data_IF_460314080481
#
_entry.id   IF_460314080481
#
_cell.length_a   1.000
_cell.length_b   1.000
_cell.length_c   1.000
_cell.angle_alpha   90.00
_cell.angle_beta   90.00
_cell.angle_gamma   90.00
#
_symmetry.space_group_name_H-M   'P 1'
#
loop_
_entity.id
_entity.type
_entity.pdbx_description
1 polymer ?
#
# COMPACT_ATOMS: atom_id res chain seq x y z
N UNK A 1 7.51 15.40 -34.18
CA UNK A 1 7.80 14.82 -32.58
C UNK A 1 6.69 13.82 -32.18
N UNK A 2 7.30 12.76 -32.66
CA UNK A 2 6.65 11.30 -32.32
C UNK A 2 6.42 11.29 -31.13
N UNK A 3 5.18 10.22 -31.21
CA UNK A 3 4.67 9.75 -29.37
C UNK A 3 6.15 8.45 -29.62
N UNK A 4 6.93 8.14 -28.36
CA UNK A 4 7.57 7.14 -28.07
C UNK A 4 7.01 5.57 -27.95
N UNK A 5 7.43 4.75 -29.01
CA UNK A 5 6.70 3.58 -29.37
C UNK A 5 5.90 2.46 -27.84
N UNK A 6 6.80 3.13 -26.58
CA UNK A 6 6.19 2.41 -25.68
C UNK A 6 5.44 2.77 -24.75
N UNK A 7 4.82 4.19 -25.17
CA UNK A 7 4.42 5.65 -24.67
C UNK A 7 3.20 4.70 -24.07
N UNK A 8 2.09 3.63 -25.36
CA UNK A 8 0.87 3.33 -24.73
C UNK A 8 1.19 2.57 -23.70
N UNK A 9 2.27 1.62 -23.19
CA UNK A 9 2.34 1.12 -22.71
C UNK A 9 2.71 1.94 -21.27
N UNK A 10 3.62 2.87 -21.15
CA UNK A 10 4.06 3.57 -20.40
C UNK A 10 2.58 4.24 -19.57
N UNK A 11 1.69 4.51 -20.10
CA UNK A 11 0.51 5.34 -19.91
C UNK A 11 -0.66 4.15 -19.09
N UNK A 12 -0.33 3.54 -19.68
CA UNK A 12 -1.41 1.95 -18.78
C UNK A 12 -0.74 1.22 -17.95
N UNK A 13 0.72 1.77 -17.84
CA UNK A 13 1.26 0.97 -16.55
C UNK A 13 1.61 2.24 -15.38
N UNK A 14 1.15 3.57 -15.89
CA UNK A 14 1.37 4.59 -14.88
C UNK A 14 -0.41 4.81 -14.55
N UNK A 15 -1.35 4.49 -14.56
CA UNK A 15 -3.06 4.06 -14.43
C UNK A 15 -3.01 3.37 -13.17
N UNK A 16 -1.86 2.99 -12.77
CA UNK A 16 -1.79 1.69 -11.23
C UNK A 16 -0.71 2.93 -10.21
N UNK A 17 -0.39 4.23 -10.80
CA UNK A 17 0.49 4.66 -10.00
C UNK A 17 0.40 4.78 -8.55
N UNK A 18 -0.80 5.68 -8.73
CA UNK A 18 -1.89 5.95 -7.05
C UNK A 18 -1.77 4.62 -6.58
N UNK A 19 -2.53 3.77 -7.14
CA UNK A 19 -3.21 2.47 -6.01
C UNK A 19 -1.24 1.84 -5.84
N UNK A 20 -0.66 2.00 -6.05
CA UNK A 20 0.65 1.19 -5.83
C UNK A 20 1.58 2.32 -5.02
N UNK A 21 1.30 3.45 -5.15
CA UNK A 21 1.56 4.28 -3.93
C UNK A 21 1.13 3.99 -2.43
N UNK A 22 -0.61 4.27 -2.54
CA UNK A 22 -1.47 3.79 -1.13
C UNK A 22 -0.91 2.55 -1.21
N UNK A 23 -0.59 1.44 -1.55
CA UNK A 23 -0.36 -0.07 -1.46
C UNK A 23 0.96 0.27 -0.89
N UNK A 24 2.01 0.88 -1.12
CA UNK A 24 3.32 1.23 -0.67
C UNK A 24 3.11 1.59 1.13
N UNK A 25 2.12 3.05 0.98
CA UNK A 25 2.05 3.68 2.67
C UNK A 25 1.79 2.77 3.43
N UNK A 26 0.73 1.67 3.16
CA UNK A 26 -0.30 0.52 3.92
C UNK A 26 0.74 -0.30 4.03
N UNK A 27 1.81 -0.40 3.92
CA UNK A 27 2.60 -2.21 3.64
C UNK A 27 3.73 -1.17 5.18
N UNK A 28 4.42 -0.22 4.17
CA UNK A 28 4.95 0.93 5.27
C UNK A 28 4.84 0.58 6.86
N UNK A 29 3.44 1.19 6.90
CA UNK A 29 2.93 1.79 7.78
C UNK A 29 2.41 0.14 8.83
N UNK A 30 1.92 -0.91 8.11
CA UNK A 30 2.02 -2.06 9.13
C UNK A 30 3.60 -2.74 9.00
N UNK A 31 4.72 -2.86 8.42
CA UNK A 31 6.24 -2.68 9.12
C UNK A 31 6.55 -1.84 10.16
N UNK A 32 5.94 -0.74 10.37
CA UNK A 32 6.46 0.07 11.37
C UNK A 32 5.81 -0.29 12.74
N UNK A 33 4.25 -0.60 13.18
CA UNK A 33 3.59 -1.29 13.80
C UNK A 33 4.13 -2.48 14.19
N UNK A 34 4.08 -3.61 13.32
CA UNK A 34 5.31 -4.94 13.66
C UNK A 34 6.76 -4.43 14.35
N UNK A 35 7.43 -3.73 13.71
CA UNK A 35 8.49 -3.41 14.59
C UNK A 35 8.27 -3.09 15.63
N UNK A 36 7.50 -1.77 15.70
CA UNK A 36 7.52 -1.47 16.84
C UNK A 36 7.22 -1.80 18.54
N UNK A 37 5.95 -3.04 18.01
CA UNK A 37 5.88 -4.29 18.75
C UNK A 37 6.48 -5.23 18.70
N UNK A 38 7.59 -5.50 18.58
CA UNK A 38 9.02 -6.68 18.53
C UNK A 38 8.77 -7.88 17.63
N UNK A 39 7.21 -7.59 16.81
CA UNK A 39 6.80 -8.46 15.86
C UNK A 39 5.59 -9.05 16.58
N UNK A 40 5.20 -9.10 17.87
CA UNK A 40 4.06 -9.97 18.23
C UNK A 40 2.54 -9.50 18.20
N UNK A 41 2.66 -8.57 16.96
CA UNK A 41 1.04 -8.20 16.89
C UNK A 41 0.71 -9.23 15.72
N UNK A 42 -0.04 -10.54 16.07
CA UNK A 42 -0.78 -10.82 14.71
C UNK A 42 -2.20 -10.32 14.22
N UNK A 43 -2.61 -10.94 12.86
CA UNK A 43 -3.62 -10.32 12.09
C UNK A 43 -4.69 -9.24 12.82
N UNK A 44 -5.18 -9.78 13.62
CA UNK A 44 -6.36 -9.33 14.61
C UNK A 44 -5.77 -7.83 15.06
N UNK A 45 -5.04 -7.71 15.67
CA UNK A 45 -4.53 -6.46 16.21
C UNK A 45 -3.92 -5.90 15.81
N UNK A 46 -3.10 -6.06 14.44
CA UNK A 46 -2.42 -5.56 12.70
C UNK A 46 -3.84 -4.77 12.61
N UNK A 47 -5.03 -5.07 12.25
CA UNK A 47 -6.60 -4.62 12.23
C UNK A 47 -6.51 -3.34 12.82
N UNK A 48 -6.80 -4.03 14.39
CA UNK A 48 -7.11 -2.83 14.95
C UNK A 48 -5.88 -1.50 14.88
N UNK A 49 -4.89 -1.59 15.15
CA UNK A 49 -3.84 -0.90 14.76
C UNK A 49 -4.18 -0.03 13.78
N UNK A 50 -3.98 -0.14 12.51
CA UNK A 50 -4.57 0.28 11.78
C UNK A 50 -5.67 0.95 11.30
N UNK A 51 -6.85 0.44 11.80
CA UNK A 51 -7.92 1.49 12.28
C UNK A 51 -7.96 2.50 13.19
N UNK A 52 -6.97 2.52 14.10
CA UNK A 52 -6.52 3.37 14.67
C UNK A 52 -6.13 4.61 13.76
N UNK A 53 -5.10 4.03 13.14
CA UNK A 53 -4.35 4.83 11.80
C UNK A 53 -5.30 5.06 11.03
N UNK A 54 -6.71 5.37 11.06
CA UNK A 54 -7.85 5.82 9.85
C UNK A 54 -7.78 4.67 8.27
N UNK A 55 -6.95 3.26 8.30
CA UNK A 55 -6.74 2.79 7.54
C UNK A 55 -7.75 1.53 7.81
N UNK A 56 -8.67 1.88 7.09
CA UNK A 56 -9.60 0.47 6.71
C UNK A 56 -9.01 -0.50 5.44
N UNK A 57 -9.14 -1.99 6.22
CA UNK A 57 -8.99 -2.73 4.98
C UNK A 57 -10.03 -3.36 4.32
N UNK A 58 -10.31 -4.00 3.31
CA UNK A 58 -11.47 -4.62 2.89
C UNK A 58 -11.08 -5.78 3.58
N UNK A 59 -12.63 -6.60 4.32
CA UNK A 59 -12.87 -7.93 4.43
C UNK A 59 -12.90 -8.46 2.98
N UNK A 60 -12.34 -9.62 3.06
CA UNK A 60 -12.35 -10.43 1.94
C UNK A 60 -13.36 -11.57 2.12
#
# INVERSE_FOLDING_TARGET
MGICPNAYYNYKKDRKAGYREQKEKFKNKILQIYHEYSGNPGYRMMRVYLLRAKISLSNT
#
